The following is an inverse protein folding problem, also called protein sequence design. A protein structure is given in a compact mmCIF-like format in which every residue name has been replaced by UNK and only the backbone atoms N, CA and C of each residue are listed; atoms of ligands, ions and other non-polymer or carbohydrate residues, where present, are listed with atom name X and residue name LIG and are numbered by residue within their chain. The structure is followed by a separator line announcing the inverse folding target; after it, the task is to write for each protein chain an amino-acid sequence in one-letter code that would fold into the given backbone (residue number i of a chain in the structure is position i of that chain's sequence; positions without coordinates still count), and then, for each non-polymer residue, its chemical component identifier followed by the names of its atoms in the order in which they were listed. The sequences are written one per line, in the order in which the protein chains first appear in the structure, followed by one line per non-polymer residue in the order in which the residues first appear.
data_IF_047431298158
#
_entry.id   IF_047431298158
#
_cell.length_a   1.000
_cell.length_b   1.000
_cell.length_c   1.000
_cell.angle_alpha   90.00
_cell.angle_beta   90.00
_cell.angle_gamma   90.00
#
_symmetry.space_group_name_H-M   'P 1'
#
loop_
_entity.id
_entity.type
_entity.pdbx_description
1 polymer ?
#
# COMPACT_ATOMS: atom_id res chain seq x y z
N UNK A 1 -49.38 -9.17 -24.75
CA UNK A 1 -49.68 -10.82 -24.80
C UNK A 1 -50.46 -11.60 -24.93
N UNK A 2 -51.23 -12.88 -25.52
CA UNK A 2 -51.51 -13.84 -24.71
C UNK A 2 -50.58 -15.06 -24.44
N UNK A 3 -50.70 -15.84 -23.66
CA UNK A 3 -49.43 -16.62 -23.16
C UNK A 3 -49.47 -17.65 -24.43
N UNK A 4 -50.59 -17.91 -24.93
CA UNK A 4 -50.41 -18.79 -26.51
C UNK A 4 -49.97 -18.48 -27.46
N UNK A 5 -50.17 -16.89 -27.66
CA UNK A 5 -49.37 -16.28 -28.47
C UNK A 5 -47.41 -15.90 -28.37
N UNK A 6 -47.13 -16.12 -26.96
CA UNK A 6 -45.85 -15.84 -26.74
C UNK A 6 -45.15 -16.91 -26.78
N UNK A 7 -46.00 -18.19 -26.82
CA UNK A 7 -45.52 -19.68 -26.67
C UNK A 7 -44.85 -19.91 -28.32
N UNK A 8 -45.40 -19.37 -29.50
CA UNK A 8 -44.86 -19.51 -30.97
C UNK A 8 -43.91 -18.89 -31.05
N UNK A 9 -43.66 -17.64 -30.57
CA UNK A 9 -42.64 -17.19 -30.46
C UNK A 9 -41.18 -17.31 -29.70
N UNK A 10 -41.76 -18.29 -28.70
CA UNK A 10 -40.13 -18.34 -27.88
C UNK A 10 -39.16 -19.41 -28.32
N UNK A 11 -39.35 -19.85 -30.20
CA UNK A 11 -38.33 -20.69 -30.36
C UNK A 11 -37.64 -19.87 -31.13
N UNK A 12 -37.62 -18.94 -32.03
CA UNK A 12 -37.70 -17.68 -32.65
C UNK A 12 -36.75 -16.52 -31.49
N UNK A 13 -37.91 -16.56 -30.58
CA UNK A 13 -36.70 -15.32 -29.32
C UNK A 13 -35.30 -16.36 -28.92
N UNK A 14 -34.98 -18.03 -28.38
CA UNK A 14 -34.11 -18.27 -28.22
C UNK A 14 -33.11 -18.62 -29.29
N UNK A 15 -33.45 -18.70 -30.61
CA UNK A 15 -32.57 -18.18 -31.30
C UNK A 15 -32.15 -16.80 -32.13
N UNK A 16 -32.30 -16.01 -31.04
CA UNK A 16 -32.36 -14.54 -31.61
C UNK A 16 -33.02 -14.32 -33.10
N UNK A 17 -34.15 -14.67 -33.51
CA UNK A 17 -34.33 -14.52 -34.72
C UNK A 17 -36.06 -14.07 -35.14
N UNK A 18 -36.11 -13.27 -33.52
CA UNK A 18 -37.70 -11.94 -33.45
C UNK A 18 -36.66 -10.94 -34.06
N UNK A 19 -38.26 -10.27 -34.84
CA UNK A 19 -38.04 -8.31 -34.70
C UNK A 19 -37.93 -8.02 -33.57
N UNK A 20 -37.07 -6.52 -33.09
CA UNK A 20 -36.53 -6.09 -31.65
C UNK A 20 -38.17 -5.81 -31.08
N UNK A 21 -39.19 -5.48 -31.63
CA UNK A 21 -40.54 -4.78 -31.03
C UNK A 21 -40.90 -5.99 -30.37
N UNK A 22 -41.69 -7.22 -31.25
CA UNK A 22 -41.92 -8.35 -30.62
C UNK A 22 -40.57 -9.55 -29.88
N UNK A 23 -39.45 -9.25 -29.49
CA UNK A 23 -38.52 -9.45 -28.74
C UNK A 23 -39.06 -8.52 -27.27
N UNK A 24 -38.98 -7.22 -27.29
CA UNK A 24 -39.51 -6.53 -25.91
C UNK A 24 -40.96 -6.91 -25.40
N UNK A 25 -42.03 -7.37 -26.18
CA UNK A 25 -43.33 -7.95 -25.92
C UNK A 25 -42.79 -9.13 -25.34
N UNK A 26 -42.27 -9.96 -25.97
CA UNK A 26 -42.32 -11.13 -25.31
C UNK A 26 -41.59 -11.55 -23.77
N UNK A 27 -40.38 -10.51 -23.72
CA UNK A 27 -39.60 -10.23 -22.92
C UNK A 27 -40.39 -9.57 -20.97
N UNK A 28 -41.22 -8.77 -21.82
CA UNK A 28 -42.04 -8.29 -21.12
C UNK A 28 -42.84 -9.27 -20.28
N UNK A 29 -43.69 -10.00 -21.40
CA UNK A 29 -44.53 -11.37 -20.90
C UNK A 29 -43.98 -11.77 -20.40
N UNK A 30 -42.74 -12.78 -20.25
CA UNK A 30 -41.88 -13.51 -20.12
C UNK A 30 -41.38 -13.06 -17.85
N UNK A 31 -41.42 -11.56 -17.72
CA UNK A 31 -41.43 -10.91 -16.75
C UNK A 31 -42.27 -11.13 -15.69
N UNK A 32 -43.70 -11.15 -16.36
CA UNK A 32 -44.85 -10.88 -15.51
C UNK A 32 -45.75 -12.72 -15.44
N UNK A 33 -45.07 -13.68 -16.16
CA UNK A 33 -45.95 -14.87 -16.16
C UNK A 33 -44.61 -15.61 -15.89
N UNK A 34 -44.89 -16.30 -14.65
CA UNK A 34 -43.74 -17.49 -14.39
C UNK A 34 -43.95 -18.89 -14.81
N UNK A 35 -45.22 -19.31 -15.63
CA UNK A 35 -45.09 -20.31 -16.84
C UNK A 35 -44.36 -19.99 -17.79
N UNK A 36 -44.59 -18.91 -18.40
CA UNK A 36 -43.88 -18.46 -19.72
C UNK A 36 -43.05 -18.20 -19.71
N UNK A 37 -41.85 -18.04 -18.20
CA UNK A 37 -40.75 -17.99 -17.66
C UNK A 37 -39.82 -19.43 -18.16
N UNK A 38 -41.17 -19.99 -17.19
CA UNK A 38 -40.47 -21.74 -17.03
C UNK A 38 -39.97 -22.29 -18.15
N UNK A 39 -41.10 -22.21 -19.40
CA UNK A 39 -40.95 -22.69 -20.25
C UNK A 39 -39.75 -22.30 -21.54
N UNK A 40 -39.38 -21.14 -21.41
CA UNK A 40 -38.34 -19.91 -22.03
C UNK A 40 -37.08 -20.69 -21.35
N UNK A 41 -36.69 -21.27 -19.85
CA UNK A 41 -35.79 -21.72 -19.05
C UNK A 41 -35.41 -23.25 -19.80
N UNK A 42 -36.34 -23.91 -19.27
CA UNK A 42 -36.39 -25.25 -20.12
C UNK A 42 -35.60 -25.53 -21.85
N UNK A 43 -36.07 -24.40 -22.37
CA UNK A 43 -35.66 -23.99 -23.92
C UNK A 43 -34.16 -23.83 -23.59
N UNK A 44 -33.42 -22.71 -23.25
CA UNK A 44 -32.63 -22.25 -22.84
C UNK A 44 -31.69 -23.32 -22.27
N UNK A 45 -31.91 -24.01 -21.31
CA UNK A 45 -31.56 -25.14 -20.99
C UNK A 45 -30.93 -26.51 -22.37
N UNK A 46 -31.77 -26.35 -23.29
CA UNK A 46 -31.63 -27.36 -24.77
C UNK A 46 -30.57 -26.82 -25.34
N UNK A 47 -30.73 -25.83 -25.67
CA UNK A 47 -29.97 -24.98 -26.71
C UNK A 47 -28.70 -24.73 -26.29
N UNK A 48 -28.57 -24.68 -24.78
CA UNK A 48 -27.39 -24.77 -24.45
C UNK A 48 -26.38 -26.20 -24.18
N UNK A 49 -27.50 -26.99 -23.93
CA UNK A 49 -26.69 -28.54 -24.15
C UNK A 49 -26.11 -28.39 -25.22
N UNK A 50 -27.04 -28.30 -26.46
CA UNK A 50 -26.24 -27.94 -27.82
C UNK A 50 -25.15 -27.55 -28.57
N UNK A 51 -25.37 -25.87 -28.25
CA UNK A 51 -24.15 -25.32 -28.00
C UNK A 51 -23.07 -25.85 -27.22
N UNK A 52 -22.90 -26.35 -26.34
CA UNK A 52 -21.83 -27.19 -25.58
C UNK A 52 -21.32 -28.51 -26.26
N UNK A 53 -22.11 -29.35 -26.86
CA UNK A 53 -22.02 -30.22 -27.32
C UNK A 53 -20.47 -30.07 -28.90
N UNK A 54 -21.41 -28.76 -29.54
CA UNK A 54 -20.20 -28.33 -30.60
C UNK A 54 -18.90 -27.41 -30.09
N UNK A 55 -18.41 -27.79 -29.36
CA UNK A 55 -16.73 -27.32 -28.77
C UNK A 55 -15.97 -27.25 -30.32
N UNK A 56 -15.99 -26.37 -31.17
CA UNK A 56 -15.19 -26.09 -32.12
C UNK A 56 -14.09 -25.47 -31.60
N UNK A 57 -12.55 -25.80 -32.00
CA UNK A 57 -11.90 -25.35 -31.19
C UNK A 57 -11.06 -24.45 -32.17
N UNK A 58 -10.68 -23.24 -32.16
CA UNK A 58 -10.88 -22.28 -33.02
C UNK A 58 -9.43 -22.63 -33.18
N UNK A 59 -8.80 -21.98 -34.30
CA UNK A 59 -7.20 -21.54 -34.56
C UNK A 59 -6.74 -20.63 -33.70
N UNK A 60 -5.62 -21.24 -33.67
CA UNK A 60 -5.04 -20.64 -32.42
C UNK A 60 -4.51 -19.11 -32.80
N UNK A 61 -4.23 -18.88 -34.24
CA UNK A 61 -4.27 -17.42 -34.76
C UNK A 61 -5.84 -16.49 -34.60
N UNK A 62 -6.66 -16.96 -34.19
CA UNK A 62 -7.81 -16.12 -34.19
C UNK A 62 -8.13 -16.00 -32.37
N UNK A 63 -7.51 -16.93 -31.87
CA UNK A 63 -7.35 -16.87 -30.13
C UNK A 63 -6.51 -15.74 -30.21
N UNK A 64 -5.33 -15.51 -30.65
CA UNK A 64 -4.62 -14.46 -30.12
C UNK A 64 -5.18 -13.04 -30.79
N UNK A 65 -5.96 -13.15 -31.82
CA UNK A 65 -5.89 -11.70 -32.67
C UNK A 65 -7.24 -11.20 -31.35
N UNK A 66 -7.91 -12.12 -30.92
CA UNK A 66 -9.67 -11.93 -29.85
C UNK A 66 -8.71 -11.45 -28.46
N UNK A 67 -7.78 -12.37 -27.99
CA UNK A 67 -7.32 -11.59 -27.12
C UNK A 67 -6.65 -10.34 -26.75
N UNK A 68 -6.26 -9.71 -28.28
CA UNK A 68 -5.52 -8.45 -27.71
C UNK A 68 -6.30 -7.66 -28.47
N UNK A 69 -7.50 -7.40 -29.05
CA UNK A 69 -8.85 -6.62 -29.22
C UNK A 69 -9.60 -6.96 -28.14
N UNK A 70 -10.28 -7.90 -27.35
CA UNK A 70 -11.18 -7.59 -26.29
C UNK A 70 -10.82 -7.65 -24.95
N UNK A 71 -9.67 -7.95 -24.59
CA UNK A 71 -8.53 -7.77 -23.45
C UNK A 71 -7.43 -6.65 -23.40
N UNK A 72 -8.18 -5.24 -23.35
CA UNK A 72 -7.81 -4.21 -23.23
C UNK A 72 -6.68 -4.69 -21.45
N UNK A 73 -5.52 -4.60 -22.22
CA UNK A 73 -4.65 -4.32 -20.72
C UNK A 73 -5.15 -3.64 -20.02
N UNK A 74 -5.66 -3.77 -19.16
CA UNK A 74 -5.38 -2.66 -17.83
C UNK A 74 -4.07 -2.54 -17.66
N UNK A 75 -3.33 -1.07 -18.16
CA UNK A 75 -2.15 -0.74 -17.47
C UNK A 75 -2.66 -0.85 -16.23
N UNK A 76 -2.49 -1.15 -14.94
CA UNK A 76 -2.55 -0.61 -13.34
C UNK A 76 -1.53 -0.22 -13.51
N UNK A 77 -0.88 0.91 -13.41
CA UNK A 77 -0.06 1.96 -12.98
C UNK A 77 -0.54 1.80 -11.36
N UNK A 78 0.46 1.44 -11.05
CA UNK A 78 0.46 0.36 -9.40
C UNK A 78 0.38 1.36 -8.52
N UNK A 79 0.11 2.79 -8.95
CA UNK A 79 0.38 3.56 -7.67
C UNK A 79 -1.10 3.81 -7.09
N UNK A 80 -2.10 3.47 -7.88
CA UNK A 80 -3.64 3.84 -7.46
C UNK A 80 -3.75 3.47 -6.04
N UNK A 81 -3.12 3.48 -5.46
CA UNK A 81 -4.14 2.79 -3.52
C UNK A 81 -2.82 3.77 -2.43
N UNK A 82 -2.08 4.34 -2.65
CA UNK A 82 -1.63 4.80 -1.71
C UNK A 82 -2.59 5.91 -1.17
N UNK A 83 -3.17 5.53 0.01
CA UNK A 83 -3.68 6.90 1.00
C UNK A 83 -3.12 7.83 0.98
N UNK A 84 -3.82 9.37 0.37
CA UNK A 84 -3.04 10.91 0.38
C UNK A 84 -2.32 11.32 1.99
N UNK A 85 -3.04 10.32 2.65
CA UNK A 85 -2.56 10.99 4.19
C UNK A 85 -1.37 10.53 4.65
N UNK A 86 -0.67 8.87 3.38
CA UNK A 86 0.41 8.53 4.12
C UNK A 86 1.58 9.16 2.87
N UNK A 87 1.26 9.70 1.59
CA UNK A 87 1.80 11.01 1.21
C UNK A 87 2.77 11.82 1.72
N UNK A 88 1.38 12.39 2.07
CA UNK A 88 1.61 13.88 3.15
C UNK A 88 2.49 13.28 4.29
N UNK A 89 2.12 12.30 5.49
CA UNK A 89 2.83 12.08 6.49
C UNK A 89 4.70 11.54 5.57
N UNK A 90 4.76 11.05 5.01
CA UNK A 90 6.63 10.76 4.21
C UNK A 90 6.89 12.17 3.91
N UNK A 91 5.97 12.77 3.67
CA UNK A 91 6.87 14.48 2.76
C UNK A 91 6.75 15.02 3.99
N UNK A 92 6.30 15.16 5.15
CA UNK A 92 6.09 15.65 6.41
C UNK A 92 7.61 15.37 7.45
N UNK A 93 7.64 14.20 7.04
CA UNK A 93 9.23 13.63 8.00
C UNK A 93 9.94 14.10 7.38
N UNK A 94 10.54 13.76 5.84
CA UNK A 94 11.01 14.38 5.26
C UNK A 94 11.82 15.86 5.54
N UNK A 95 10.67 16.32 5.42
CA UNK A 95 10.92 17.94 5.65
C UNK A 95 11.06 18.36 7.00
N UNK A 96 10.40 17.42 8.38
CA UNK A 96 11.06 17.51 9.69
C UNK A 96 12.58 17.47 9.79
N UNK A 97 13.40 16.26 9.37
CA UNK A 97 14.73 15.80 9.11
C UNK A 97 15.02 17.02 8.42
N UNK A 98 14.82 17.77 7.00
CA UNK A 98 15.50 18.66 6.77
C UNK A 98 15.64 19.94 7.80
N UNK A 99 14.44 20.08 8.23
CA UNK A 99 14.59 21.28 9.47
C UNK A 99 15.16 21.03 10.60
N UNK A 100 15.41 20.09 11.23
CA UNK A 100 16.56 19.62 12.01
C UNK A 100 17.77 19.72 12.04
N UNK A 101 18.27 19.47 10.48
CA UNK A 101 19.74 19.33 10.25
C UNK A 101 20.17 20.88 9.90
N UNK A 102 19.32 21.38 9.38
CA UNK A 102 19.40 22.93 9.17
C UNK A 102 19.50 24.01 10.57
N UNK A 103 18.86 23.23 11.35
CA UNK A 103 19.38 24.07 12.93
C UNK A 103 20.48 23.35 13.86
N UNK A 104 20.93 21.67 13.71
CA UNK A 104 21.83 22.03 14.18
C UNK A 104 22.95 21.95 13.88
N UNK A 105 22.94 22.71 12.31
CA UNK A 105 24.49 23.40 12.08
C UNK A 105 23.98 24.44 12.12
N UNK A 106 23.36 25.41 12.38
CA UNK A 106 23.22 26.61 12.71
C UNK A 106 23.70 26.62 13.98
N UNK A 107 23.30 25.93 15.22
CA UNK A 107 23.74 25.92 16.80
C UNK A 107 25.07 25.95 17.14
N UNK A 108 25.74 24.57 15.66
CA UNK A 108 27.00 23.89 15.88
C UNK A 108 28.06 25.76 15.51
N UNK A 109 26.97 26.27 14.01
CA UNK A 109 27.80 27.47 13.59
C UNK A 109 28.09 28.50 15.27
N UNK A 110 26.77 28.71 15.98
CA UNK A 110 26.13 30.09 16.42
C UNK A 110 27.51 29.49 18.12
N UNK A 111 28.34 28.40 18.16
CA UNK A 111 28.52 27.97 18.97
C UNK A 111 30.10 28.69 18.94
N UNK A 112 30.28 30.26 19.60
CA UNK A 112 31.55 30.70 19.20
C UNK A 112 32.62 29.78 19.75
N UNK A 113 33.76 30.02 19.34
CA UNK A 113 35.20 28.94 20.38
C UNK A 113 34.95 30.11 21.32
N UNK A 114 34.41 29.39 22.40
CA UNK A 114 34.68 29.61 23.85
C UNK A 114 36.07 29.21 23.57
N UNK A 115 37.12 29.61 23.55
CA UNK A 115 38.45 29.93 23.45
C UNK A 115 38.25 30.14 24.97
N UNK A 116 37.88 29.00 25.80
CA UNK A 116 38.93 29.32 27.18
C UNK A 116 39.74 29.28 26.88
N UNK A 117 40.18 30.44 26.75
CA UNK A 117 41.72 30.70 27.42
C UNK A 117 41.88 30.14 28.88
N UNK A 118 42.29 29.51 28.84
CA UNK A 118 42.43 28.79 30.15
C UNK A 118 43.63 29.73 30.59
N UNK A 119 43.63 30.68 30.97
CA UNK A 119 44.03 31.65 31.92
C UNK A 119 45.01 30.68 32.69
N UNK A 120 45.82 29.79 32.63
CA UNK A 120 47.11 29.23 33.34
C UNK A 120 47.29 30.44 34.01
N UNK A 121 46.83 30.72 35.27
CA UNK A 121 47.43 31.25 36.45
C UNK A 121 48.39 30.42 36.71
N UNK A 122 49.75 30.53 36.67
CA UNK A 122 51.20 30.07 37.21
C UNK A 122 50.59 29.41 38.24
N UNK A 123 50.79 28.09 38.79
CA UNK A 123 50.56 27.82 39.68
C UNK A 123 51.79 28.31 40.61
N UNK A 124 51.57 28.98 42.04
CA UNK A 124 52.69 29.44 42.56
C UNK A 124 52.86 28.41 43.63
N UNK A 125 53.82 28.14 42.81
CA UNK A 125 54.68 26.97 43.67
C UNK A 125 54.97 27.76 45.35
N UNK A 126 54.36 27.95 45.63
CA UNK A 126 54.99 28.61 47.50
C UNK A 126 55.37 26.58 47.39
N UNK A 127 56.75 26.61 47.45
CA UNK A 127 57.33 25.82 48.14
C UNK A 127 57.20 25.77 49.70
N UNK A 128 56.14 25.87 50.21
CA UNK A 128 56.01 24.59 51.07
C UNK A 128 57.06 23.26 51.53
N UNK A 129 58.12 23.98 51.97
CA UNK A 129 59.11 23.35 52.87
C UNK A 129 58.65 22.90 53.72
N UNK A 130 57.27 22.10 53.53
CA UNK A 130 57.53 20.83 54.86
C UNK A 130 58.68 20.04 55.42
N UNK A 131 59.77 21.32 55.78
CA UNK A 131 60.51 20.11 57.11
C UNK A 131 60.34 19.56 57.78
N UNK A 132 60.08 18.00 57.75
CA UNK A 132 59.95 17.35 58.73
C UNK A 132 61.06 16.79 59.44
N UNK A 133 61.05 18.01 60.50
CA UNK A 133 62.22 17.75 61.42
C UNK A 133 61.55 16.72 62.27
N UNK A 134 62.47 15.72 61.72
CA UNK A 134 62.72 14.62 62.36
C UNK A 134 62.99 15.19 64.07
N UNK A 135 62.63 15.17 65.00
CA UNK A 135 63.06 15.39 66.18
C UNK A 135 62.92 13.96 66.62
N UNK A 136 64.65 13.52 66.34
CA UNK A 136 65.60 12.76 67.27
C UNK A 136 65.41 12.57 68.61
N UNK A 137 63.82 12.46 69.47
CA UNK A 137 63.92 11.95 70.94
C UNK A 137 65.17 11.22 71.34
N UNK A 138 66.09 12.31 72.06
CA UNK A 138 67.19 11.54 73.11
C UNK A 138 66.79 10.35 73.52
N UNK A 139 67.56 8.89 73.41
CA UNK A 139 67.36 7.88 73.92
C UNK A 139 67.76 7.82 74.95
N UNK A 140 67.69 8.73 76.41
CA UNK A 140 68.18 8.66 77.46
C UNK A 140 67.50 7.47 78.87
N UNK A 141 66.09 7.13 78.19
CA UNK A 141 65.51 6.88 79.35
C UNK A 141 65.05 5.69 79.26
N UNK A 142 65.62 4.46 78.46
CA UNK A 142 65.29 3.37 77.70
C UNK A 142 66.67 2.46 78.98
N UNK A 143 66.69 2.32 79.50
CA UNK A 143 68.06 1.87 80.39
C UNK A 143 67.90 1.85 81.70
N UNK A 144 66.69 1.34 82.71
CA UNK A 144 66.97 1.32 83.83
C UNK A 144 64.83 1.02 84.13
N UNK A 145 65.00 -0.27 84.50
CA UNK A 145 64.72 -1.31 85.93
C UNK A 145 64.60 -0.63 86.82
#
# INVERSE_FOLDING_TARGET
MKCAEVRKYLNDFVLEELDQETEIQVNEHCAQCARCQQVLTERYAVVNMLKRSERFEPPAHLHRRVKQHVFVPKKTLAFRGIPRSLVFAVAMFFVGVVVTRAIDVYVMSMQPAVQNEIQTQPLRLEHHADTVEFYTVPAENLARI
#
